data_IF_170824448419
#
_entry.id   IF_170824448419
#
_cell.length_a   1.000
_cell.length_b   1.000
_cell.length_c   1.000
_cell.angle_alpha   90.00
_cell.angle_beta   90.00
_cell.angle_gamma   90.00
#
_symmetry.space_group_name_H-M   'P 1'
#
loop_
_entity.id
_entity.type
_entity.pdbx_description
1 polymer ?
#
# COMPACT_ATOMS: atom_id res chain seq x y z
N UNK A 1 31.35 39.73 -24.57
CA UNK A 1 30.03 39.18 -24.48
C UNK A 1 30.08 38.26 -23.63
N UNK A 2 29.57 38.15 -22.34
CA UNK A 2 29.64 37.12 -21.28
C UNK A 2 29.25 35.53 -21.52
N UNK A 3 29.85 34.65 -21.20
CA UNK A 3 29.20 33.38 -21.28
C UNK A 3 27.85 33.20 -20.39
N UNK A 4 26.75 32.84 -20.61
CA UNK A 4 25.92 32.11 -19.78
C UNK A 4 26.22 30.82 -19.02
N UNK A 5 25.74 30.28 -18.00
CA UNK A 5 26.27 29.33 -17.16
C UNK A 5 25.21 28.36 -17.73
N UNK A 6 25.27 26.90 -17.96
CA UNK A 6 23.94 25.77 -18.36
C UNK A 6 23.58 25.50 -16.95
N UNK A 7 22.42 24.97 -17.02
CA UNK A 7 22.03 24.43 -15.19
C UNK A 7 21.71 22.86 -15.87
N UNK A 8 22.47 22.63 -14.68
CA UNK A 8 22.45 20.71 -14.98
C UNK A 8 21.07 20.59 -14.42
N UNK A 9 20.32 19.99 -15.13
CA UNK A 9 19.05 19.51 -14.98
C UNK A 9 19.41 17.71 -13.93
N UNK A 10 19.07 17.66 -12.43
CA UNK A 10 18.93 16.85 -11.87
C UNK A 10 17.88 15.55 -12.32
N UNK A 11 18.66 14.50 -13.32
CA UNK A 11 17.49 13.37 -13.57
C UNK A 11 17.31 12.46 -12.53
N UNK A 12 15.89 13.31 -11.60
CA UNK A 12 15.39 11.93 -11.03
C UNK A 12 14.62 11.08 -11.70
N UNK A 13 14.98 9.78 -11.13
CA UNK A 13 14.77 8.50 -11.53
C UNK A 13 13.83 8.34 -10.61
N UNK A 14 12.48 7.83 -10.66
CA UNK A 14 11.88 7.60 -10.03
C UNK A 14 11.60 5.73 -9.53
N UNK A 15 11.68 5.51 -8.66
CA UNK A 15 11.36 3.94 -8.22
C UNK A 15 10.16 4.42 -7.41
N UNK A 16 9.19 3.45 -8.61
CA UNK A 16 7.79 3.22 -7.81
C UNK A 16 7.66 1.66 -7.96
N UNK A 17 8.23 1.20 -6.75
CA UNK A 17 7.58 -0.10 -5.39
C UNK A 17 6.58 0.40 -4.30
N UNK A 18 5.88 0.53 -4.56
CA UNK A 18 4.59 1.03 -3.44
C UNK A 18 4.58 -0.40 -2.94
N UNK A 19 4.67 -1.02 -1.86
CA UNK A 19 4.15 -0.24 -0.39
C UNK A 19 5.00 -0.20 0.80
N UNK A 20 5.25 0.34 1.54
CA UNK A 20 6.01 1.05 2.66
C UNK A 20 7.74 0.68 2.29
N UNK A 21 8.42 0.84 1.18
CA UNK A 21 10.06 0.49 1.01
C UNK A 21 10.50 2.17 0.48
N UNK A 22 9.21 3.20 -0.19
CA UNK A 22 9.77 4.02 -0.57
C UNK A 22 9.93 5.36 0.51
N UNK A 23 9.80 5.20 1.58
CA UNK A 23 10.43 6.14 2.78
C UNK A 23 11.65 5.49 3.10
N UNK A 24 11.89 4.17 2.55
CA UNK A 24 13.22 3.84 3.36
C UNK A 24 14.20 4.24 2.44
N UNK A 25 14.21 3.67 0.61
CA UNK A 25 15.42 3.54 -0.14
C UNK A 25 15.57 5.39 -0.62
N UNK A 26 14.74 6.52 0.33
CA UNK A 26 15.28 7.50 0.11
C UNK A 26 15.99 8.32 1.01
N UNK A 27 15.78 7.24 2.17
CA UNK A 27 17.20 8.16 3.09
C UNK A 27 18.00 7.33 3.68
N UNK A 28 18.40 6.10 2.65
CA UNK A 28 19.63 5.16 2.92
C UNK A 28 20.40 5.56 2.03
N UNK A 29 19.93 6.32 0.82
CA UNK A 29 20.75 6.85 -0.47
C UNK A 29 21.73 8.19 0.40
N UNK A 30 20.98 8.94 0.32
CA UNK A 30 21.47 10.13 1.84
C UNK A 30 22.73 10.17 2.48
N UNK A 31 22.76 8.45 3.23
CA UNK A 31 24.09 8.07 4.22
C UNK A 31 25.10 7.96 3.11
N UNK A 32 25.52 8.07 2.08
CA UNK A 32 26.54 8.20 1.37
C UNK A 32 27.51 8.43 0.72
N UNK A 33 27.21 10.05 0.56
CA UNK A 33 28.07 11.17 0.20
C UNK A 33 28.73 11.74 1.16
N UNK A 34 29.84 11.79 1.19
CA UNK A 34 31.08 11.71 1.79
C UNK A 34 30.87 13.16 2.68
N UNK A 35 31.75 13.10 4.15
CA UNK A 35 31.43 14.03 5.06
C UNK A 35 32.46 15.64 4.74
N UNK A 36 32.08 16.52 4.06
CA UNK A 36 32.50 17.53 3.99
C UNK A 36 32.13 18.25 5.58
N UNK A 37 33.39 18.29 6.36
CA UNK A 37 33.21 19.78 7.67
C UNK A 37 32.18 20.69 7.69
N UNK A 38 31.57 20.97 8.96
CA UNK A 38 30.77 21.32 9.33
C UNK A 38 31.11 23.58 9.40
N UNK A 39 30.89 24.09 8.81
CA UNK A 39 31.16 25.92 9.20
C UNK A 39 29.70 25.87 9.88
N UNK A 40 29.68 26.22 11.34
CA UNK A 40 28.65 26.79 11.95
C UNK A 40 28.26 27.91 11.70
N UNK A 41 26.28 28.09 11.78
CA UNK A 41 25.89 29.46 12.44
C UNK A 41 24.91 28.69 12.88
N UNK A 42 24.64 29.52 14.21
CA UNK A 42 23.35 29.46 14.83
C UNK A 42 22.30 30.54 14.86
N UNK A 43 21.29 30.53 15.09
CA UNK A 43 20.17 31.29 15.46
C UNK A 43 19.06 31.12 14.38
N UNK A 44 17.75 30.71 14.48
CA UNK A 44 16.57 31.25 15.05
C UNK A 44 15.56 30.54 15.12
N UNK A 45 14.88 29.99 16.79
CA UNK A 45 14.03 29.08 16.74
C UNK A 45 12.90 29.88 16.85
N UNK A 46 11.68 29.88 15.92
CA UNK A 46 9.98 29.90 16.68
C UNK A 46 9.08 28.70 16.02
N UNK A 47 8.62 28.06 16.67
CA UNK A 47 7.24 27.61 17.14
C UNK A 47 6.29 27.18 15.91
N UNK A 48 6.51 25.78 15.87
CA UNK A 48 4.97 25.51 14.86
C UNK A 48 4.26 24.28 15.76
N UNK A 49 3.50 23.95 17.09
CA UNK A 49 2.63 23.79 18.10
C UNK A 49 2.04 22.54 17.48
N UNK A 50 2.04 20.93 17.14
CA UNK A 50 1.45 19.88 16.96
C UNK A 50 0.01 20.27 17.58
N UNK A 51 -1.10 20.32 16.70
CA UNK A 51 -2.58 20.50 17.84
C UNK A 51 -2.36 18.96 16.90
N UNK A 52 -2.55 18.72 18.27
CA UNK A 52 -3.58 16.98 19.17
C UNK A 52 -4.91 16.97 19.12
N UNK A 53 -5.77 16.99 17.88
CA UNK A 53 -7.22 17.07 17.88
C UNK A 53 -7.74 15.85 18.49
N UNK A 54 -7.65 15.32 19.71
CA UNK A 54 -8.33 14.36 20.12
C UNK A 54 -9.85 14.71 20.05
N UNK A 55 -10.28 14.02 19.12
CA UNK A 55 -11.57 13.40 19.12
C UNK A 55 -12.47 12.42 20.03
N UNK A 56 -13.01 12.88 21.10
CA UNK A 56 -13.62 12.01 21.89
C UNK A 56 -15.19 12.48 22.06
N UNK A 57 -15.87 11.05 21.47
CA UNK A 57 -17.55 10.83 22.02
C UNK A 57 -18.56 12.11 20.91
N UNK A 58 -19.98 11.79 21.13
CA UNK A 58 -20.45 10.35 21.22
C UNK A 58 -21.92 10.78 20.43
N UNK A 59 -22.47 9.59 19.95
CA UNK A 59 -23.63 9.37 19.02
C UNK A 59 -24.46 7.80 19.07
N UNK A 60 -24.49 7.45 20.19
CA UNK A 60 -25.05 6.03 20.32
C UNK A 60 -26.71 6.54 19.62
N UNK A 61 -26.27 5.84 18.66
CA UNK A 61 -28.10 5.70 18.13
C UNK A 61 -28.16 4.22 18.04
N UNK A 62 -28.69 3.33 18.74
CA UNK A 62 -29.14 2.34 18.74
C UNK A 62 -29.93 1.66 17.86
N UNK A 63 -29.15 1.08 16.29
CA UNK A 63 -29.57 0.78 15.31
C UNK A 63 -29.61 -0.51 15.55
N UNK A 64 -31.09 -1.73 15.41
CA UNK A 64 -31.47 -2.51 15.81
C UNK A 64 -30.19 -3.60 14.85
N UNK A 65 -29.40 -4.31 15.43
CA UNK A 65 -28.33 -4.69 14.81
C UNK A 65 -28.89 -6.00 13.82
N UNK A 66 -29.17 -5.86 12.50
CA UNK A 66 -28.91 -6.14 11.29
C UNK A 66 -27.81 -7.00 11.24
N UNK A 67 -27.37 -8.43 11.47
CA UNK A 67 -26.09 -9.52 11.60
C UNK A 67 -25.63 -8.46 9.89
N UNK A 68 -23.86 -8.35 10.29
CA UNK A 68 -23.44 -7.62 9.21
C UNK A 68 -23.19 -8.83 8.14
N UNK A 69 -23.48 -8.42 6.86
CA UNK A 69 -23.84 -9.46 5.80
C UNK A 69 -22.76 -9.08 5.50
N UNK A 70 -22.32 -11.17 5.55
CA UNK A 70 -20.69 -11.48 5.06
C UNK A 70 -20.59 -11.18 3.68
N UNK A 71 -19.43 -11.06 3.63
CA UNK A 71 -18.60 -10.84 1.90
C UNK A 71 -18.40 -10.01 1.30
N UNK A 72 -17.98 -9.87 -0.25
CA UNK A 72 -18.02 -8.27 -0.48
C UNK A 72 -19.14 -7.35 -0.60
N UNK A 73 -18.73 -5.69 -0.01
CA UNK A 73 -20.09 -5.47 0.23
C UNK A 73 -18.81 -3.94 -0.59
N UNK A 74 -20.03 -3.46 -1.20
CA UNK A 74 -20.21 -2.12 -2.46
C UNK A 74 -20.95 -1.19 -1.81
N UNK A 75 -21.77 -0.76 -0.74
CA UNK A 75 -22.34 -0.20 -0.57
C UNK A 75 -21.88 1.13 0.04
N UNK A 76 -20.59 1.49 -0.23
CA UNK A 76 -19.67 2.62 0.79
C UNK A 76 -19.47 3.27 -0.73
N UNK A 77 -19.85 2.48 -2.24
CA UNK A 77 -19.31 3.06 -3.59
C UNK A 77 -20.32 4.50 -3.85
N UNK A 78 -20.24 5.23 -4.39
CA UNK A 78 -20.90 6.00 -5.17
C UNK A 78 -21.11 5.88 -6.46
N UNK A 79 -22.43 6.92 -7.20
CA UNK A 79 -22.80 6.01 -8.28
C UNK A 79 -21.63 5.83 -9.46
N UNK A 80 -20.93 6.91 -9.79
CA UNK A 80 -19.53 6.94 -10.28
C UNK A 80 -19.02 6.05 -9.91
N UNK A 81 -18.29 5.54 -8.72
CA UNK A 81 -17.66 3.86 -8.48
C UNK A 81 -18.78 3.10 -8.36
N UNK A 82 -19.53 2.89 -8.61
CA UNK A 82 -20.37 1.80 -8.84
C UNK A 82 -20.08 1.18 -10.30
N UNK A 83 -20.21 1.99 -11.03
CA UNK A 83 -19.88 1.53 -12.31
C UNK A 83 -18.10 1.72 -12.41
N UNK A 84 -18.03 1.85 -12.45
CA UNK A 84 -16.29 1.42 -12.13
C UNK A 84 -16.18 -0.26 -11.67
N UNK A 85 -16.78 -0.31 -10.47
CA UNK A 85 -16.95 -1.23 -9.83
C UNK A 85 -17.85 -2.49 -10.91
N UNK A 86 -18.60 -2.37 -11.43
CA UNK A 86 -19.24 -3.53 -12.34
C UNK A 86 -18.35 -3.28 -13.28
N UNK A 87 -17.77 -2.94 -13.70
CA UNK A 87 -16.95 -2.91 -14.78
C UNK A 87 -15.50 -4.15 -14.59
N UNK A 88 -15.23 -3.87 -13.10
CA UNK A 88 -14.23 -5.03 -12.50
C UNK A 88 -14.75 -5.69 -12.46
N UNK A 89 -16.01 -6.36 -11.59
CA UNK A 89 -16.87 -7.42 -11.47
C UNK A 89 -17.37 -7.94 -12.96
N UNK A 90 -17.60 -7.95 -13.94
CA UNK A 90 -17.53 -7.94 -15.71
C UNK A 90 -16.05 -8.54 -15.92
N UNK A 91 -14.74 -8.04 -15.50
CA UNK A 91 -13.62 -8.29 -15.60
C UNK A 91 -13.49 -9.68 -15.23
N UNK A 92 -13.84 -9.56 -13.67
CA UNK A 92 -13.23 -10.67 -13.01
C UNK A 92 -14.11 -12.36 -12.98
N UNK A 93 -15.45 -12.08 -13.39
CA UNK A 93 -16.60 -12.88 -13.97
C UNK A 93 -16.31 -13.68 -15.20
N UNK A 94 -15.82 -12.83 -15.97
CA UNK A 94 -15.81 -12.96 -17.59
C UNK A 94 -15.52 -14.58 -17.81
N UNK A 95 -16.19 -15.17 -18.83
CA UNK A 95 -15.92 -16.21 -19.11
C UNK A 95 -16.34 -16.72 -20.71
N UNK A 96 -14.93 -18.06 -21.19
CA UNK A 96 -14.74 -18.57 -22.64
C UNK A 96 -16.00 -18.72 -22.61
N UNK A 97 -16.62 -19.65 -24.13
CA UNK A 97 -17.57 -19.89 -24.64
C UNK A 97 -18.08 -21.40 -23.94
N UNK A 98 -16.85 -22.23 -23.65
CA UNK A 98 -16.95 -23.62 -22.44
C UNK A 98 -17.21 -23.23 -21.27
N UNK A 99 -17.72 -21.38 -20.92
CA UNK A 99 -17.99 -21.22 -19.32
C UNK A 99 -16.96 -21.50 -18.34
N UNK A 100 -15.74 -21.65 -18.70
CA UNK A 100 -14.54 -21.39 -17.66
C UNK A 100 -13.71 -19.82 -17.65
N UNK A 101 -13.71 -19.32 -16.63
CA UNK A 101 -13.28 -18.44 -16.62
C UNK A 101 -12.01 -17.74 -17.07
N UNK A 102 -12.10 -16.62 -17.87
CA UNK A 102 -11.02 -16.34 -18.61
C UNK A 102 -10.22 -15.64 -17.99
N UNK A 103 -10.00 -15.52 -16.55
CA UNK A 103 -8.91 -15.08 -15.45
C UNK A 103 -9.09 -16.11 -14.41
N UNK A 104 -8.46 -17.45 -14.56
CA UNK A 104 -9.02 -18.01 -13.25
C UNK A 104 -8.56 -17.54 -12.19
N UNK A 105 -7.15 -17.31 -11.43
CA UNK A 105 -6.74 -16.35 -10.36
C UNK A 105 -7.92 -15.35 -9.98
N UNK A 106 -7.77 -14.21 -10.99
CA UNK A 106 -9.13 -13.46 -10.17
C UNK A 106 -10.01 -14.01 -10.01
N UNK A 107 -11.13 -14.63 -10.61
CA UNK A 107 -12.32 -15.26 -10.85
C UNK A 107 -12.23 -15.82 -9.07
N UNK A 108 -10.84 -17.04 -9.35
CA UNK A 108 -11.15 -17.63 -7.31
C UNK A 108 -10.89 -16.63 -6.43
N UNK A 109 -9.91 -15.54 -6.52
CA UNK A 109 -10.21 -14.71 -5.04
C UNK A 109 -11.21 -13.75 -5.15
N UNK A 110 -11.94 -13.17 -6.01
CA UNK A 110 -13.43 -12.70 -6.30
C UNK A 110 -14.15 -13.53 -5.89
N UNK A 111 -14.41 -15.05 -6.04
CA UNK A 111 -15.49 -16.02 -5.48
C UNK A 111 -14.76 -16.06 -4.08
N UNK A 112 -13.84 -16.06 -3.62
CA UNK A 112 -13.66 -16.57 -2.31
C UNK A 112 -14.05 -15.16 -1.45
N UNK A 113 -13.79 -14.07 -1.71
CA UNK A 113 -14.23 -12.58 -1.04
C UNK A 113 -15.57 -12.31 -1.49
N UNK A 114 -16.33 -12.95 -2.37
CA UNK A 114 -17.84 -12.98 -1.97
C UNK A 114 -18.60 -13.54 -1.28
N UNK A 115 -18.07 -15.03 -1.08
CA UNK A 115 -18.63 -16.09 0.27
C UNK A 115 -16.85 -15.79 1.63
N UNK A 116 -16.85 -15.07 1.41
CA UNK A 116 -16.47 -14.46 2.62
C UNK A 116 -17.31 -14.55 4.31
N UNK A 117 -16.79 -15.51 5.22
CA UNK A 117 -17.62 -15.17 6.15
C UNK A 117 -17.78 -14.16 7.18
N UNK A 118 -17.01 -13.13 6.51
CA UNK A 118 -16.90 -11.96 7.50
C UNK A 118 -17.01 -10.75 6.15
N UNK A 119 -17.71 -9.08 6.82
CA UNK A 119 -17.38 -8.45 5.43
C UNK A 119 -16.46 -7.89 5.04
N UNK A 120 -15.68 -7.48 3.69
CA UNK A 120 -14.96 -6.80 2.97
C UNK A 120 -15.73 -5.28 2.56
N UNK A 121 -15.68 -5.04 3.13
CA UNK A 121 -16.19 -3.47 2.15
C UNK A 121 -14.89 -2.52 1.56
N UNK A 122 -15.55 -2.30 0.21
CA UNK A 122 -14.75 -1.44 -0.72
C UNK A 122 -15.21 0.04 -0.81
N UNK A 123 -13.94 0.32 -0.74
CA UNK A 123 -14.04 1.97 -0.79
C UNK A 123 -13.03 2.45 -2.10
N UNK A 124 -13.57 3.73 -2.79
CA UNK A 124 -12.42 4.53 -3.44
C UNK A 124 -12.53 5.74 -3.27
N UNK A 125 -11.75 6.06 -2.21
CA UNK A 125 -11.71 7.67 -1.92
C UNK A 125 -11.20 8.05 -2.64
N UNK A 126 -11.91 9.72 -2.86
CA UNK A 126 -12.00 10.61 -3.97
C UNK A 126 -10.21 11.18 -3.32
N UNK A 127 -9.68 11.82 -4.30
CA UNK A 127 -8.58 12.98 -4.20
C UNK A 127 -8.71 13.84 -2.97
N UNK A 128 -7.73 14.06 -1.83
CA UNK A 128 -8.35 15.03 -0.75
C UNK A 128 -7.37 15.68 -0.73
N UNK A 129 -6.28 16.31 -1.49
CA UNK A 129 -4.97 17.46 -0.93
C UNK A 129 -3.84 16.37 -1.36
N UNK A 130 -3.31 16.07 -0.23
CA UNK A 130 -1.87 14.86 -0.17
C UNK A 130 -2.45 13.55 -1.12
N UNK A 131 -1.59 13.16 -1.96
CA UNK A 131 -1.51 12.34 -2.57
C UNK A 131 -1.28 10.99 -2.15
N UNK A 132 -1.88 10.11 -1.35
CA UNK A 132 -1.43 8.65 -0.72
C UNK A 132 -0.50 8.11 -1.99
N UNK A 133 0.89 7.66 -1.58
CA UNK A 133 1.93 7.23 -2.32
C UNK A 133 1.13 5.54 -2.64
N UNK A 134 0.08 5.50 -2.30
CA UNK A 134 -0.65 3.88 -1.99
C UNK A 134 -1.90 3.67 -3.38
N UNK A 135 -1.58 2.48 -4.26
CA UNK A 135 -2.33 2.57 -5.19
C UNK A 135 -3.72 1.87 -4.27
N UNK A 136 -3.42 0.91 -3.48
CA UNK A 136 -4.42 0.06 -2.48
C UNK A 136 -4.01 -0.06 -0.90
N UNK A 137 -4.87 0.05 -0.03
CA UNK A 137 -5.05 -0.39 1.47
C UNK A 137 -6.02 -1.33 1.84
N UNK A 138 -5.15 -2.16 2.30
CA UNK A 138 -6.42 -3.23 3.26
C UNK A 138 -6.29 -2.75 5.23
N UNK A 139 -7.52 -2.14 5.11
CA UNK A 139 -7.62 -1.66 6.85
C UNK A 139 -8.53 -2.77 7.53
N UNK A 140 -8.20 -3.40 8.46
CA UNK A 140 -8.35 -4.78 9.40
C UNK A 140 -8.85 -4.04 10.42
N UNK A 141 -10.60 -4.39 10.44
CA UNK A 141 -10.91 -4.58 11.89
C UNK A 141 -11.16 -5.41 12.82
N UNK A 142 -10.81 -5.26 14.09
CA UNK A 142 -10.45 -6.33 15.29
C UNK A 142 -11.43 -6.39 16.01
N UNK A 143 -11.69 -7.52 16.72
CA UNK A 143 -12.51 -7.53 17.54
C UNK A 143 -11.88 -8.15 18.97
N UNK A 144 -11.64 -8.02 19.96
CA UNK A 144 -11.18 -8.69 20.98
C UNK A 144 -11.77 -9.77 21.23
N UNK A 145 -12.09 -10.83 21.21
CA UNK A 145 -12.63 -11.71 21.98
C UNK A 145 -11.80 -12.97 23.13
N UNK A 146 -12.55 -13.24 24.31
CA UNK A 146 -11.89 -13.99 25.34
C UNK A 146 -10.57 -14.99 24.96
N UNK A 147 -10.86 -15.32 23.27
CA UNK A 147 -9.40 -16.37 22.98
C UNK A 147 -8.31 -16.03 22.22
N UNK A 148 -8.48 -14.53 22.13
CA UNK A 148 -7.80 -13.59 21.08
C UNK A 148 -8.32 -12.57 20.52
N UNK A 149 -7.65 -11.80 18.87
CA UNK A 149 -8.40 -11.20 18.67
C UNK A 149 -8.59 -11.46 17.55
N UNK A 150 -10.20 -11.18 17.16
CA UNK A 150 -10.68 -12.04 15.73
C UNK A 150 -10.75 -11.15 14.44
N UNK A 151 -10.50 -11.18 13.27
CA UNK A 151 -10.91 -10.39 12.63
C UNK A 151 -12.84 -10.30 12.19
N UNK A 152 -13.01 -9.31 12.45
CA UNK A 152 -14.31 -8.92 12.29
C UNK A 152 -14.88 -8.17 10.96
N UNK A 153 -14.24 -7.50 10.70
CA UNK A 153 -14.53 -6.89 9.10
C UNK A 153 -12.60 -6.44 8.62
N UNK A 154 -13.04 -6.37 7.18
CA UNK A 154 -12.14 -6.07 6.19
C UNK A 154 -12.59 -4.84 5.70
N UNK A 155 -11.61 -3.06 5.32
CA UNK A 155 -12.20 -2.28 4.07
C UNK A 155 -10.87 -2.42 3.41
N UNK A 156 -11.10 -2.76 2.36
CA UNK A 156 -10.31 -2.42 0.74
C UNK A 156 -10.31 -1.34 0.41
N UNK A 157 -9.53 0.05 0.58
CA UNK A 157 -9.21 1.28 -0.29
C UNK A 157 -8.34 0.96 -1.43
N UNK A 158 -9.27 1.59 -3.16
CA UNK A 158 -8.74 1.62 -4.05
C UNK A 158 -8.78 3.10 -4.30
N UNK A 159 -7.24 3.46 -4.94
CA UNK A 159 -7.27 4.81 -4.80
C UNK A 159 -6.96 4.94 -6.16
N UNK A 160 -7.87 4.81 -7.03
CA UNK A 160 -8.42 5.06 -8.54
C UNK A 160 -7.37 6.55 -9.10
N UNK A 161 -7.54 7.40 -8.16
CA UNK A 161 -6.66 8.27 -9.00
C UNK A 161 -4.79 8.33 -9.18
N UNK A 162 -4.48 7.61 -8.53
CA UNK A 162 -3.26 7.34 -8.04
C UNK A 162 -2.86 5.60 -9.04
N UNK A 163 -4.05 4.86 -8.83
CA UNK A 163 -3.62 3.65 -10.25
C UNK A 163 -3.44 4.45 -11.70
N UNK A 164 -4.37 5.64 -11.90
CA UNK A 164 -4.64 6.11 -13.04
C UNK A 164 -3.32 6.81 -13.17
N UNK A 165 -2.55 7.11 -12.80
CA UNK A 165 -1.14 8.48 -13.22
C UNK A 165 -0.08 7.08 -12.63
N UNK A 166 -0.23 5.77 -12.37
CA UNK A 166 0.67 4.84 -11.99
C UNK A 166 1.33 5.25 -13.41
N UNK A 167 2.81 4.81 -13.76
CA UNK A 167 3.71 4.71 -14.80
C UNK A 167 4.02 3.52 -15.20
N UNK A 168 3.04 3.21 -16.85
CA UNK A 168 3.17 1.92 -17.31
C UNK A 168 3.72 1.38 -17.99
N UNK A 169 5.08 2.37 -18.26
CA UNK A 169 6.53 1.99 -19.18
C UNK A 169 7.89 2.33 -18.16
N UNK A 170 8.59 1.35 -17.84
CA UNK A 170 9.92 1.51 -17.02
C UNK A 170 10.71 1.34 -18.23
N UNK A 171 11.13 2.66 -18.61
CA UNK A 171 11.64 2.53 -19.52
C UNK A 171 13.62 2.27 -19.87
N UNK A 172 13.96 1.29 -19.81
CA UNK A 172 15.38 0.36 -19.78
C UNK A 172 15.62 -0.91 -18.77
N UNK A 173 14.14 -1.42 -18.68
CA UNK A 173 14.39 -2.45 -18.15
C UNK A 173 13.94 -3.76 -18.53
N UNK A 174 14.58 -4.29 -19.92
CA UNK A 174 14.66 -5.24 -20.73
C UNK A 174 14.50 -6.53 -20.54
N UNK A 175 14.16 -6.89 -19.33
CA UNK A 175 14.04 -8.55 -19.75
C UNK A 175 12.51 -8.63 -19.95
N UNK A 176 12.67 -9.19 -20.62
CA UNK A 176 10.81 -10.02 -21.16
C UNK A 176 10.15 -10.68 -20.08
N UNK A 177 11.06 -10.74 -19.19
CA UNK A 177 9.83 -11.70 -18.02
C UNK A 177 9.83 -10.70 -16.73
N UNK A 178 10.40 -9.70 -16.82
CA UNK A 178 10.36 -9.02 -15.42
C UNK A 178 8.69 -8.70 -15.45
N UNK A 179 8.28 -8.37 -14.65
CA UNK A 179 6.87 -7.91 -13.88
C UNK A 179 6.87 -7.06 -13.59
N UNK A 180 6.30 -6.19 -14.64
CA UNK A 180 5.99 -4.72 -13.97
C UNK A 180 4.37 -4.24 -13.94
N UNK A 181 3.96 -3.59 -12.52
CA UNK A 181 2.72 -3.24 -12.77
C UNK A 181 2.24 -2.79 -13.65
N UNK A 182 0.71 -2.64 -14.32
CA UNK A 182 -0.01 -1.93 -14.80
C UNK A 182 0.36 -1.82 -16.29
N UNK A 183 1.65 -3.04 -16.76
CA UNK A 183 2.32 -2.92 -17.77
C UNK A 183 0.84 -3.45 -18.82
N UNK A 184 1.08 -2.95 -20.04
CA UNK A 184 0.11 -3.02 -20.97
C UNK A 184 -1.48 -3.00 -20.61
N UNK A 185 -1.60 -3.29 -19.52
CA UNK A 185 -3.39 -2.86 -18.42
C UNK A 185 -3.60 -1.81 -19.48
N UNK A 186 -5.36 -2.23 -19.43
CA UNK A 186 -6.52 -0.76 -20.24
C UNK A 186 -6.20 -0.37 -18.00
N UNK A 187 -7.27 1.17 -18.11
CA UNK A 187 -7.46 1.59 -16.79
C UNK A 187 -8.58 0.32 -15.84
N UNK A 188 -9.50 0.03 -15.97
CA UNK A 188 -10.03 -0.85 -15.52
C UNK A 188 -9.59 -2.18 -14.95
N UNK A 189 -8.39 -2.87 -15.82
CA UNK A 189 -7.91 -3.93 -15.63
C UNK A 189 -6.97 -3.83 -14.40
N UNK A 190 -6.31 -2.09 -14.52
CA UNK A 190 -5.26 -1.67 -13.45
C UNK A 190 -6.15 -1.84 -12.12
N UNK A 191 -7.09 -1.49 -12.36
CA UNK A 191 -8.25 -1.80 -10.75
C UNK A 191 -7.97 -3.17 -9.97
N UNK A 192 -8.49 -4.19 -11.33
CA UNK A 192 -8.38 -5.10 -10.90
C UNK A 192 -7.00 -6.16 -10.84
N UNK A 193 -5.77 -5.59 -10.99
CA UNK A 193 -4.78 -5.91 -10.82
C UNK A 193 -4.12 -5.75 -9.02
N UNK A 194 -4.75 -4.11 -8.98
CA UNK A 194 -4.54 -3.61 -7.26
C UNK A 194 -5.77 -4.26 -6.39
N UNK A 195 -6.40 -4.84 -7.10
CA UNK A 195 -7.57 -5.28 -6.28
C UNK A 195 -7.13 -6.57 -5.46
N UNK A 196 -7.00 -7.55 -6.67
CA UNK A 196 -6.48 -9.09 -6.62
C UNK A 196 -5.54 -9.05 -5.36
N UNK A 197 -4.19 -7.87 -5.66
CA UNK A 197 -3.05 -7.56 -4.16
C UNK A 197 -3.52 -7.73 -3.39
N UNK A 198 -4.66 -6.73 -2.91
CA UNK A 198 -5.20 -6.43 -1.89
C UNK A 198 -5.79 -7.46 -1.06
N UNK A 199 -6.67 -8.12 -2.45
CA UNK A 199 -7.54 -9.71 -1.91
C UNK A 199 -6.76 -10.35 -1.12
N UNK A 200 -5.39 -10.75 -1.91
CA UNK A 200 -4.81 -12.16 -1.50
C UNK A 200 -3.91 -11.42 -0.03
N UNK A 201 -3.62 -10.05 0.44
CA UNK A 201 -3.51 -9.78 1.69
C UNK A 201 -4.52 -10.00 2.83
N UNK A 202 -5.84 -9.66 2.68
CA UNK A 202 -6.95 -10.43 2.72
C UNK A 202 -7.20 -12.13 2.87
N UNK A 203 -7.23 -12.78 2.16
CA UNK A 203 -6.82 -13.88 2.32
C UNK A 203 -5.95 -14.57 3.23
N UNK A 204 -4.60 -14.26 3.10
CA UNK A 204 -3.23 -14.17 4.03
C UNK A 204 -3.97 -13.74 5.91
N UNK A 205 -4.59 -12.92 5.70
CA UNK A 205 -4.58 -12.43 7.08
C UNK A 205 -5.80 -13.80 7.75
N UNK A 206 -6.52 -14.39 6.74
CA UNK A 206 -7.61 -15.31 7.18
C UNK A 206 -6.58 -16.60 7.24
N UNK A 207 -6.11 -16.94 6.55
CA UNK A 207 -5.19 -18.47 6.48
C UNK A 207 -3.82 -18.46 7.32
N UNK A 208 -3.19 -17.30 7.14
CA UNK A 208 -2.21 -16.97 8.34
C UNK A 208 -2.22 -16.53 9.30
N UNK A 209 -2.34 -17.61 10.64
CA UNK A 209 -2.70 -16.63 12.09
C UNK A 209 -1.19 -15.55 12.48
N UNK A 210 -0.19 -15.45 11.70
CA UNK A 210 0.71 -15.52 12.10
C UNK A 210 0.74 -13.86 11.31
N UNK A 211 -0.24 -13.55 10.02
CA UNK A 211 0.61 -12.18 9.53
C UNK A 211 -0.21 -10.58 9.84
N UNK A 212 -1.44 -10.76 10.57
CA UNK A 212 -1.66 -10.01 11.37
C UNK A 212 -0.72 -8.92 12.55
N UNK A 213 0.20 -10.33 13.73
CA UNK A 213 1.51 -10.13 13.80
C UNK A 213 2.40 -9.47 13.57
N UNK A 214 2.60 -10.25 11.78
CA UNK A 214 3.53 -9.30 11.18
C UNK A 214 3.32 -7.82 10.69
N UNK A 215 2.19 -7.91 10.24
CA UNK A 215 1.91 -6.45 9.51
C UNK A 215 1.89 -5.54 10.94
N UNK A 216 1.41 -5.76 12.28
CA UNK A 216 1.58 -4.90 13.86
C UNK A 216 3.31 -4.79 13.93
N UNK A 217 4.15 -5.94 13.92
CA UNK A 217 5.05 -5.44 14.14
C UNK A 217 5.95 -4.72 13.28
N UNK A 218 5.71 -4.75 11.97
CA UNK A 218 6.38 -3.99 10.53
C UNK A 218 6.22 -2.43 11.17
N UNK A 219 4.85 -2.36 11.48
CA UNK A 219 4.31 -1.07 11.73
C UNK A 219 4.90 -0.29 13.18
N UNK A 220 4.95 -1.31 14.36
CA UNK A 220 6.26 -0.66 15.06
C UNK A 220 7.46 -0.37 14.75
N UNK A 221 7.95 -1.42 13.92
CA UNK A 221 9.09 -1.27 13.76
C UNK A 221 9.45 0.52 12.50
N UNK A 222 8.66 0.32 11.62
CA UNK A 222 8.72 1.82 11.68
C UNK A 222 8.69 3.17 12.04
N UNK A 223 7.53 2.98 13.27
CA UNK A 223 7.58 3.59 14.19
C UNK A 223 8.76 4.13 15.13
N UNK A 224 8.91 3.01 15.02
CA UNK A 224 10.38 3.23 15.86
C UNK A 224 11.60 3.65 14.94
N UNK A 225 11.77 3.49 13.63
CA UNK A 225 12.47 4.27 12.82
C UNK A 225 12.52 5.44 12.52
N UNK A 226 10.60 5.69 12.63
CA UNK A 226 10.72 7.67 12.66
C UNK A 226 11.47 8.05 14.34
N UNK A 227 11.09 7.23 15.20
CA UNK A 227 11.19 7.92 16.55
C UNK A 227 13.19 7.95 16.52
N UNK A 228 13.68 7.10 15.93
CA UNK A 228 15.66 7.19 15.84
C UNK A 228 15.96 8.23 15.17
N UNK A 229 14.97 8.53 13.82
CA UNK A 229 15.55 9.93 13.14
C UNK A 229 15.83 10.96 13.80
N UNK A 230 14.16 10.98 14.61
CA UNK A 230 14.41 12.73 15.43
C UNK A 230 15.83 12.61 16.41
N UNK A 231 15.71 11.15 16.97
CA UNK A 231 17.07 11.09 17.97
C UNK A 231 18.83 11.87 16.92
N UNK A 232 18.85 10.75 16.00
CA UNK A 232 20.42 11.06 15.01
C UNK A 232 20.17 12.61 14.88
N UNK A 233 19.38 13.47 14.98
CA UNK A 233 19.76 14.96 15.43
C UNK A 233 20.85 15.45 16.16
N UNK A 234 20.36 15.21 17.30
CA UNK A 234 21.99 14.99 18.40
C UNK A 234 23.32 14.11 18.22
N UNK A 235 24.47 14.76 17.81
CA UNK A 235 25.42 15.14 17.31
C UNK A 235 26.30 13.66 17.71
N UNK A 236 26.33 13.75 19.10
CA UNK A 236 26.49 12.37 20.23
C UNK A 236 25.69 11.15 19.79
N UNK A 237 24.90 10.92 19.40
CA UNK A 237 24.05 9.96 18.91
C UNK A 237 24.22 9.51 17.64
N UNK A 238 24.82 10.13 16.73
CA UNK A 238 24.32 10.07 15.07
C UNK A 238 24.62 8.70 14.55
N UNK A 239 26.41 8.57 15.10
CA UNK A 239 26.75 6.73 14.81
C UNK A 239 26.28 5.54 15.61
N UNK A 240 25.72 5.46 17.05
CA UNK A 240 25.07 4.77 17.72
C UNK A 240 23.48 4.26 17.12
N UNK A 241 22.69 5.49 16.61
CA UNK A 241 21.70 5.51 15.99
C UNK A 241 21.80 4.65 14.70
N UNK A 242 22.32 5.47 14.07
CA UNK A 242 22.69 5.23 12.73
C UNK A 242 22.90 2.99 12.52
N UNK A 243 23.63 2.77 13.44
CA UNK A 243 23.68 1.39 13.79
C UNK A 243 22.95 0.88 13.92
N UNK A 244 21.86 1.12 14.60
CA UNK A 244 20.54 0.46 15.36
C UNK A 244 19.09 0.77 14.22
N UNK A 245 19.35 2.11 13.55
CA UNK A 245 18.05 2.10 12.17
C UNK A 245 18.66 1.04 11.22
N UNK A 246 19.91 0.67 10.94
CA UNK A 246 20.45 0.01 10.19
C UNK A 246 19.75 -1.62 10.24
N UNK A 247 20.09 -2.44 11.96
CA UNK A 247 19.72 -3.53 11.92
C UNK A 247 18.33 -3.81 12.27
N UNK A 248 17.40 -2.58 12.47
CA UNK A 248 15.81 -2.59 12.43
C UNK A 248 15.52 -2.45 10.63
N UNK A 249 16.51 -1.95 9.55
CA UNK A 249 15.75 -1.88 8.23
C UNK A 249 15.80 -3.25 7.88
N UNK A 250 16.79 -4.26 8.84
CA UNK A 250 17.44 -5.39 7.75
C UNK A 250 15.78 -6.03 8.14
N UNK A 251 15.51 -6.18 9.25
CA UNK A 251 14.24 -6.35 9.46
C UNK A 251 13.22 -6.60 8.99
N UNK A 252 12.71 -4.49 8.61
CA UNK A 252 11.71 -4.34 8.05
C UNK A 252 11.75 -5.15 6.68
N UNK A 253 12.80 -5.03 6.14
CA UNK A 253 13.35 -6.03 4.47
C UNK A 253 12.63 -7.01 4.38
N UNK A 254 13.07 -8.08 5.63
CA UNK A 254 12.55 -9.57 6.14
C UNK A 254 10.83 -9.56 6.11
N UNK A 255 10.71 -8.76 7.01
CA UNK A 255 9.19 -8.42 7.09
C UNK A 255 8.37 -8.30 6.01
N UNK A 256 8.66 -7.24 5.10
CA UNK A 256 8.22 -6.46 4.29
C UNK A 256 8.30 -7.93 3.12
N UNK A 257 9.11 -8.56 2.76
CA UNK A 257 9.04 -9.51 2.02
C UNK A 257 8.07 -11.07 2.48
N UNK A 258 8.56 -11.13 3.34
CA UNK A 258 6.77 -12.05 4.44
C UNK A 258 5.42 -11.99 3.47
N UNK A 259 5.40 -9.99 4.14
CA UNK A 259 4.06 -9.82 4.10
C UNK A 259 3.53 -10.03 2.18
N UNK A 260 4.55 -8.84 1.69
CA UNK A 260 4.06 -8.64 0.41
C UNK A 260 4.39 -9.46 -0.85
N UNK A 261 5.23 -10.88 -0.52
CA UNK A 261 5.75 -11.91 -1.32
C UNK A 261 4.45 -12.78 -2.12
N UNK A 262 3.63 -13.29 -1.37
CA UNK A 262 2.33 -13.87 -1.61
C UNK A 262 1.35 -12.75 -2.53
N UNK A 263 1.38 -11.42 -2.00
CA UNK A 263 0.73 -10.37 -2.97
C UNK A 263 0.72 -10.03 -4.17
N UNK A 264 2.64 -10.04 -4.16
CA UNK A 264 3.06 -10.10 -5.35
C UNK A 264 3.46 -10.92 -6.77
N UNK A 265 2.86 -12.52 -6.10
CA UNK A 265 2.95 -13.43 -6.41
C UNK A 265 1.50 -13.82 -6.79
N UNK A 266 0.41 -13.30 -6.62
CA UNK A 266 -0.98 -13.32 -7.21
C UNK A 266 -0.81 -12.16 -7.85
N UNK A 267 -0.89 -10.83 -7.80
CA UNK A 267 -0.48 -9.99 -8.83
C UNK A 267 0.28 -9.76 -9.91
N UNK A 268 1.39 -11.42 -9.73
CA UNK A 268 1.31 -11.34 -11.23
C UNK A 268 0.94 -12.68 -11.97
N UNK A 269 0.31 -13.21 -11.30
CA UNK A 269 -0.45 -14.42 -12.13
C UNK A 269 -1.69 -13.16 -12.58
N UNK A 270 -2.57 -12.48 -11.91
CA UNK A 270 -3.41 -11.71 -12.62
C UNK A 270 -3.51 -10.58 -13.36
N UNK A 271 -1.79 -10.26 -13.61
CA UNK A 271 -1.34 -9.40 -14.39
C UNK A 271 -0.95 -10.25 -16.23
N UNK A 272 -0.49 -11.28 -15.74
CA UNK A 272 -0.51 -12.19 -17.00
C UNK A 272 -1.95 -12.50 -17.82
N UNK A 273 -2.72 -12.82 -16.71
CA UNK A 273 -4.28 -13.58 -17.41
C UNK A 273 -5.10 -11.86 -17.91
N UNK A 274 -4.53 -11.03 -17.44
CA UNK A 274 -5.13 -9.53 -17.77
C UNK A 274 -4.61 -9.09 -18.79
N UNK A 275 -3.60 -9.46 -19.54
CA UNK A 275 -2.51 -8.82 -20.73
C UNK A 275 -2.90 -10.15 -21.68
N UNK A 276 -2.92 -10.98 -21.35
CA UNK A 276 -3.16 -12.53 -22.50
C UNK A 276 -4.59 -12.01 -23.26
N UNK A 277 -4.49 -11.43 -24.62
CA UNK A 277 -5.64 -11.04 -25.27
C UNK A 277 -6.19 -12.22 -26.16
#
# INVERSE_FOLDING_TARGET
>A
MPRLPIPHRAVAVPNYLVTLLSVFNLLVAEGQTAYAEPRARCEKRNECAAVLTVRRGQGSVSSASASPTAGLMADRLSRRQLRIWRTMEQIALARNYAGQPLRPVLYELYSWAKTSPFPIYIEMPKAQGQWPYLAGECLFEEQADTTGTRLSAVTIRLYTTVIDKAPSRVRGLESEQAFVPYEGLRREERYCETLAHELAHVRQSVTDPGFLRMRDRLKSMNDEVLRLQSLRLIPENCKPVTREMEAIAKQIKVLTANIEGPAVAVERAVWRELSER
#
